data_IF_573042883293
#
_entry.id   IF_573042883293
#
_cell.length_a   1.000
_cell.length_b   1.000
_cell.length_c   1.000
_cell.angle_alpha   90.00
_cell.angle_beta   90.00
_cell.angle_gamma   90.00
#
_symmetry.space_group_name_H-M   'P 1'
#
loop_
_entity.id
_entity.type
_entity.pdbx_description
1 polymer ?
#
# COMPACT_ATOMS: atom_id res chain seq x y z
N UNK A 1 13.90 -6.40 -15.73
CA UNK A 1 12.83 -5.85 -14.73
C UNK A 1 13.33 -4.28 -15.60
N UNK A 2 12.28 -4.38 -16.65
CA UNK A 2 12.34 -2.37 -17.17
C UNK A 2 11.52 -1.75 -16.12
N UNK A 3 11.74 -0.49 -15.36
CA UNK A 3 10.98 0.20 -15.02
C UNK A 3 10.87 1.24 -15.55
N UNK A 4 9.23 0.57 -15.28
CA UNK A 4 7.72 1.71 -15.91
C UNK A 4 7.22 2.07 -14.74
N UNK A 5 8.48 3.33 -14.47
CA UNK A 5 8.13 3.91 -13.53
C UNK A 5 6.18 4.41 -13.99
N UNK A 6 5.35 4.53 -13.38
CA UNK A 6 4.13 5.26 -14.09
C UNK A 6 3.48 6.78 -13.68
N UNK A 7 4.56 7.42 -13.36
CA UNK A 7 4.24 8.41 -12.28
C UNK A 7 5.42 9.48 -13.47
N UNK A 8 6.27 9.37 -13.98
CA UNK A 8 6.65 10.34 -15.26
C UNK A 8 7.78 10.84 -14.09
N UNK A 9 8.08 10.93 -12.88
CA UNK A 9 9.00 11.93 -12.20
C UNK A 9 10.38 10.86 -11.84
N UNK A 10 11.75 11.10 -12.72
CA UNK A 10 13.08 10.42 -12.63
C UNK A 10 13.31 9.93 -11.11
N UNK A 11 12.47 9.81 -10.20
CA UNK A 11 13.16 9.07 -8.91
C UNK A 11 12.62 7.81 -8.92
N UNK A 12 13.87 6.73 -8.99
CA UNK A 12 13.29 5.20 -8.56
C UNK A 12 13.22 4.56 -7.41
N UNK A 13 13.67 5.14 -6.36
CA UNK A 13 13.22 5.27 -5.23
C UNK A 13 13.34 6.40 -4.07
N UNK A 14 12.25 6.11 -2.94
CA UNK A 14 12.31 6.80 -2.15
C UNK A 14 12.34 6.63 -0.76
N UNK A 15 12.82 7.03 0.56
CA UNK A 15 12.60 6.61 1.81
C UNK A 15 12.75 7.36 2.77
N UNK A 16 11.74 7.38 3.42
CA UNK A 16 11.17 8.25 4.75
C UNK A 16 11.36 7.56 6.01
N UNK A 17 12.36 8.64 7.33
CA UNK A 17 12.07 8.10 8.02
C UNK A 17 11.38 9.12 8.88
N UNK A 18 10.58 8.85 9.96
CA UNK A 18 10.01 9.34 10.87
C UNK A 18 9.66 8.64 12.50
N UNK A 19 9.20 9.62 13.49
CA UNK A 19 8.79 8.99 14.77
C UNK A 19 7.83 9.21 15.16
N UNK A 20 6.88 8.37 15.69
CA UNK A 20 5.51 8.89 16.10
C UNK A 20 5.33 8.57 17.71
N UNK A 21 6.10 9.57 18.46
CA UNK A 21 5.87 9.54 19.97
C UNK A 21 4.62 9.10 20.89
N UNK A 22 4.21 7.87 21.61
CA UNK A 22 3.14 7.13 21.86
C UNK A 22 2.30 6.26 21.08
N UNK A 23 2.65 5.68 19.95
CA UNK A 23 1.73 5.12 19.03
C UNK A 23 3.20 3.75 18.89
N UNK A 24 2.54 2.45 19.18
CA UNK A 24 2.73 1.13 18.93
C UNK A 24 3.16 0.76 17.32
N UNK A 25 3.94 -0.29 16.93
CA UNK A 25 4.13 -0.52 15.88
C UNK A 25 2.59 -1.23 15.15
N UNK A 26 1.87 -1.99 16.08
CA UNK A 26 0.85 -2.50 15.74
C UNK A 26 -0.24 -1.25 15.00
N UNK A 27 -0.27 -0.32 16.17
CA UNK A 27 -1.21 0.59 15.56
C UNK A 27 -1.30 1.03 14.49
N UNK A 28 0.41 1.80 14.28
CA UNK A 28 0.88 1.36 12.86
C UNK A 28 0.06 0.91 11.36
N UNK A 29 0.63 -0.92 11.85
CA UNK A 29 0.47 -1.45 10.87
C UNK A 29 -1.01 -2.17 10.88
N UNK A 30 -1.71 -1.52 11.94
CA UNK A 30 -3.46 -1.94 11.47
C UNK A 30 -4.10 -0.44 11.02
N UNK A 31 -3.18 0.65 11.12
CA UNK A 31 -3.91 2.08 9.46
C UNK A 31 -3.30 2.00 8.79
N UNK A 32 -2.09 1.12 8.31
CA UNK A 32 -2.06 0.78 6.87
C UNK A 32 -2.57 -0.61 6.79
N UNK A 33 -2.92 -1.40 6.96
CA UNK A 33 -3.60 -2.71 6.43
C UNK A 33 -4.91 -2.49 6.05
N UNK A 34 -5.85 -1.29 7.57
CA UNK A 34 -7.15 -1.49 7.06
C UNK A 34 -7.72 -0.10 6.45
N UNK A 35 -8.57 -0.72 5.57
CA UNK A 35 -8.91 0.51 3.95
C UNK A 35 -9.35 1.83 4.47
N UNK A 36 -10.39 1.42 6.08
CA UNK A 36 -11.01 2.45 6.72
C UNK A 36 -10.41 3.07 7.39
N UNK A 37 -9.47 2.80 8.24
CA UNK A 37 -8.36 3.94 8.53
C UNK A 37 -7.65 4.56 7.79
N UNK A 38 -6.96 3.99 6.26
CA UNK A 38 -6.20 4.75 5.72
C UNK A 38 -6.58 5.53 4.89
N UNK A 39 -7.83 5.77 4.85
CA UNK A 39 -8.77 6.43 4.01
C UNK A 39 -8.96 7.97 5.04
N UNK A 40 -8.71 7.54 6.28
CA UNK A 40 -8.89 8.72 7.12
C UNK A 40 -7.73 10.03 7.09
N UNK A 41 -6.70 9.35 6.18
CA UNK A 41 -5.31 9.81 6.85
C UNK A 41 -4.54 10.48 5.05
N UNK A 42 -4.82 9.36 4.31
CA UNK A 42 -4.05 9.50 3.24
C UNK A 42 -5.35 10.07 2.18
N UNK A 43 -4.68 11.35 2.18
CA UNK A 43 -5.12 12.15 1.47
C UNK A 43 -5.23 11.88 -0.58
N UNK A 44 -4.59 10.80 -0.98
CA UNK A 44 -4.98 10.06 -2.45
C UNK A 44 -5.57 9.02 -2.18
N UNK A 45 -5.82 8.57 -1.18
CA UNK A 45 -6.19 6.88 -1.28
C UNK A 45 -7.86 7.18 -1.31
N UNK A 46 -8.43 6.61 -2.00
CA UNK A 46 -9.67 6.61 -2.74
C UNK A 46 -10.67 5.56 -1.40
N UNK A 47 -10.30 4.07 -2.03
CA UNK A 47 -10.93 2.79 -1.63
C UNK A 47 -10.03 1.77 -1.70
N UNK A 48 -9.74 0.68 -1.19
CA UNK A 48 -9.48 -0.61 -0.86
C UNK A 48 -9.84 -1.79 -0.81
N UNK A 49 -9.80 -2.86 -1.24
CA UNK A 49 -10.43 -3.78 -0.98
C UNK A 49 -9.57 -4.85 -0.68
N UNK A 50 -9.61 -6.01 0.38
CA UNK A 50 -9.12 -7.28 0.67
C UNK A 50 -9.67 -8.14 -1.12
N UNK A 51 -9.36 -8.75 -1.75
CA UNK A 51 -9.49 -9.23 -2.57
C UNK A 51 -9.26 -10.62 -2.50
N UNK A 52 -8.25 -11.25 -1.87
CA UNK A 52 -8.02 -12.56 -1.14
C UNK A 52 -7.24 -12.89 0.12
N UNK A 53 -8.01 -13.56 0.61
CA UNK A 53 -6.75 -13.54 2.13
C UNK A 53 -5.87 -14.63 1.68
N UNK A 54 -4.86 -14.85 1.38
CA UNK A 54 -3.54 -15.94 1.38
C UNK A 54 -3.73 -16.22 2.77
N UNK A 55 -3.14 -15.90 4.03
CA UNK A 55 -3.03 -16.33 5.30
C UNK A 55 -3.01 -15.43 6.33
N UNK A 56 -2.72 -15.93 7.98
CA UNK A 56 -2.63 -14.49 8.49
C UNK A 56 -1.88 -13.20 8.42
N UNK A 57 -0.75 -13.52 7.60
CA UNK A 57 0.04 -12.99 7.57
C UNK A 57 0.31 -11.89 5.49
N UNK A 58 -0.61 -12.42 5.01
CA UNK A 58 -0.46 -12.19 3.62
C UNK A 58 -2.35 -12.21 3.13
N UNK A 59 -2.34 -10.96 2.13
CA UNK A 59 -3.37 -10.69 1.63
C UNK A 59 -2.96 -9.99 0.48
N UNK A 60 -4.16 -10.28 -1.05
CA UNK A 60 -4.11 -9.57 -2.22
C UNK A 60 -5.16 -8.60 -1.45
N UNK A 61 -4.54 -7.41 -2.63
CA UNK A 61 -5.59 -6.01 -1.71
C UNK A 61 -5.54 -5.13 -3.34
N UNK A 62 -6.56 -4.61 -3.51
CA UNK A 62 -6.96 -3.85 -4.51
C UNK A 62 -7.04 -2.29 -3.92
N UNK A 63 -5.70 -1.93 -4.50
CA UNK A 63 -6.35 -0.66 -3.97
C UNK A 63 -5.75 0.96 -4.95
N UNK A 64 -7.25 1.98 -4.80
CA UNK A 64 -7.05 3.02 -5.81
C UNK A 64 -6.96 4.46 -5.26
N UNK A 65 -6.36 5.17 -5.92
CA UNK A 65 -5.82 6.19 -5.63
C UNK A 65 -6.20 6.98 -6.28
N UNK A 66 -6.71 8.79 -6.33
CA UNK A 66 -7.13 9.63 -6.33
C UNK A 66 -5.75 10.12 -6.88
N UNK A 67 -5.82 10.91 -8.41
CA UNK A 67 -4.33 11.87 -8.75
C UNK A 67 -3.87 12.86 -7.68
N UNK A 68 -2.53 13.14 -7.38
CA UNK A 68 -2.24 14.49 -6.83
C UNK A 68 -2.29 15.58 -7.97
N UNK A 69 -2.13 15.59 -9.46
CA UNK A 69 -1.97 16.37 -9.86
C UNK A 69 -3.73 16.76 -10.69
N UNK A 70 -4.24 17.96 -10.25
CA UNK A 70 -5.60 18.01 -11.04
C UNK A 70 -5.80 18.04 -12.59
N UNK A 71 -6.64 17.10 -13.04
CA UNK A 71 -6.95 16.42 -14.42
C UNK A 71 -5.93 15.44 -15.02
N UNK A 72 -5.06 14.43 -13.82
CA UNK A 72 -4.43 13.29 -14.35
C UNK A 72 -5.90 12.25 -14.11
N UNK A 73 -5.68 10.74 -14.29
CA UNK A 73 -6.90 10.25 -14.45
C UNK A 73 -6.42 8.79 -12.85
N UNK A 74 -7.43 8.66 -12.11
CA UNK A 74 -7.19 7.83 -10.96
C UNK A 74 -6.45 6.93 -11.52
N UNK A 75 -5.90 6.03 -10.76
CA UNK A 75 -5.16 4.74 -11.18
C UNK A 75 -5.38 3.51 -9.94
N UNK A 76 -4.96 2.32 -9.92
CA UNK A 76 -5.13 1.35 -8.71
C UNK A 76 -3.78 0.25 -9.20
N UNK A 77 -4.16 0.15 -8.13
CA UNK A 77 -3.11 -1.35 -7.92
C UNK A 77 -3.54 -3.02 -7.01
N UNK A 78 -3.38 -3.64 -7.83
CA UNK A 78 -3.36 -5.19 -7.37
C UNK A 78 -2.10 -5.22 -6.63
N UNK A 79 -2.04 -5.55 -5.37
CA UNK A 79 -0.77 -5.86 -4.64
C UNK A 79 -0.74 -7.08 -4.11
N UNK A 80 0.17 -7.77 -3.90
CA UNK A 80 0.89 -8.52 -2.70
C UNK A 80 0.90 -7.99 -1.24
N UNK A 81 -0.12 -7.54 -0.48
CA UNK A 81 0.79 -6.94 0.89
C UNK A 81 0.95 -8.41 1.67
N UNK A 82 1.76 -7.99 2.21
CA UNK A 82 2.47 -8.92 3.43
C UNK A 82 3.04 -8.17 4.64
N UNK A 83 2.69 -8.62 6.62
CA UNK A 83 3.15 -8.37 7.24
C UNK A 83 3.53 -9.33 7.98
N UNK A 84 4.70 -9.02 8.99
CA UNK A 84 5.39 -9.94 9.79
C UNK A 84 5.96 -9.19 10.66
N UNK A 85 5.91 -9.69 12.34
CA UNK A 85 7.11 -9.56 13.44
C UNK A 85 8.38 -9.99 12.80
N UNK A 86 9.80 -9.02 12.75
CA UNK A 86 10.89 -9.68 12.69
C UNK A 86 11.98 -10.44 14.17
N UNK A 87 12.74 -10.83 14.24
CA UNK A 87 12.85 -11.62 15.35
C UNK A 87 13.66 -10.54 16.58
N UNK A 88 13.26 -9.10 15.61
CA UNK A 88 14.21 -8.02 16.64
C UNK A 88 12.93 -7.38 16.99
N UNK A 89 11.70 -7.92 16.99
CA UNK A 89 10.80 -6.95 17.40
C UNK A 89 10.28 -6.25 16.42
N UNK A 90 10.71 -6.07 15.35
CA UNK A 90 10.24 -4.77 14.75
C UNK A 90 8.76 -5.55 13.36
N UNK A 91 8.07 -4.80 13.34
CA UNK A 91 7.05 -4.80 12.41
C UNK A 91 7.39 -4.61 10.84
N UNK A 92 7.62 -5.62 10.04
CA UNK A 92 7.38 -5.05 8.47
C UNK A 92 6.46 -4.83 8.15
N UNK A 93 5.79 -4.38 7.22
CA UNK A 93 4.84 -4.31 5.58
C UNK A 93 5.78 -4.07 4.64
N UNK A 94 5.29 -5.09 4.07
CA UNK A 94 5.76 -5.01 2.54
C UNK A 94 4.84 -5.20 1.35
N UNK A 95 4.11 -4.10 -0.07
CA UNK A 95 3.52 -4.71 -0.80
C UNK A 95 4.12 -4.48 -1.92
N UNK A 96 3.90 -5.08 -3.05
CA UNK A 96 4.73 -5.61 -4.34
C UNK A 96 3.29 -5.60 -5.14
N UNK A 97 3.38 -4.81 -6.44
CA UNK A 97 2.95 -5.00 -7.42
C UNK A 97 3.04 -6.55 -8.09
N UNK A 98 1.65 -6.89 -8.76
CA UNK A 98 0.94 -8.54 -9.09
C UNK A 98 0.61 -8.01 -10.51
N UNK A 99 0.28 -9.01 -11.36
CA UNK A 99 -0.94 -9.26 -11.96
C UNK A 99 -1.98 -10.37 -11.70
N UNK A 100 -3.32 -10.33 -11.65
CA UNK A 100 -4.60 -10.78 -10.85
C UNK A 100 -5.30 -10.88 -11.79
N UNK A 101 -5.94 -12.23 -11.84
CA UNK A 101 -7.30 -12.17 -12.92
C UNK A 101 -8.49 -11.29 -12.18
N UNK A 102 -8.44 -11.22 -11.52
CA UNK A 102 -9.79 -10.44 -10.74
C UNK A 102 -9.83 -8.88 -10.43
N UNK A 103 -8.52 -8.51 -10.50
CA UNK A 103 -8.07 -7.36 -10.77
C UNK A 103 -7.29 -6.98 -12.20
N UNK A 104 -8.19 -6.64 -12.87
CA UNK A 104 -7.69 -6.22 -14.26
C UNK A 104 -7.19 -4.61 -14.00
N UNK A 105 -6.23 -4.54 -14.62
CA UNK A 105 -5.28 -2.84 -14.74
C UNK A 105 -6.78 -2.29 -15.39
N UNK A 106 -6.82 -0.95 -14.99
CA UNK A 106 -7.79 -0.48 -15.14
C UNK A 106 -7.05 0.79 -16.51
#
# INVERSE_FOLDING_TARGET
>A
WENHNTWGLGFTSFKVTTQLPGVTAEAILEHIRNPSLRAQWDIVFREGTIVEQIDDHNAIVHEVFEPLIEGSTPHDYALLMSWREAADGSIVVAKRSIYHEMIPPL
#
